data_IF_013229290073
#
_entry.id   IF_013229290073
#
_cell.length_a   1.000
_cell.length_b   1.000
_cell.length_c   1.000
_cell.angle_alpha   90.00
_cell.angle_beta   90.00
_cell.angle_gamma   90.00
#
_symmetry.space_group_name_H-M   'P 1'
#
loop_
_entity.id
_entity.type
_entity.pdbx_description
1 polymer ?
#
# COMPACT_ATOMS: atom_id res chain seq x y z
N UNK A 1 26.53 0.15 5.65
CA UNK A 1 26.79 0.09 7.06
C UNK A 1 26.15 1.30 7.46
N UNK A 2 24.75 1.67 7.17
CA UNK A 2 24.35 3.26 7.40
C UNK A 2 23.18 2.81 8.88
N UNK A 3 22.85 1.40 9.00
CA UNK A 3 21.81 0.75 9.57
C UNK A 3 22.27 -0.06 10.39
N UNK A 4 23.30 -1.27 10.36
CA UNK A 4 23.79 -2.24 11.30
C UNK A 4 24.23 -2.03 12.85
N UNK A 5 24.78 -0.83 12.72
CA UNK A 5 25.00 0.13 14.12
C UNK A 5 23.71 0.47 14.70
N UNK A 6 22.83 0.43 14.45
CA UNK A 6 21.39 0.56 15.46
C UNK A 6 20.55 -0.91 15.50
N UNK A 7 20.46 -1.55 14.76
CA UNK A 7 19.70 -2.66 14.51
C UNK A 7 19.81 -3.41 15.71
N UNK A 8 18.89 -4.04 16.30
CA UNK A 8 18.37 -4.75 17.53
C UNK A 8 19.49 -5.70 17.32
N UNK A 9 20.30 -6.47 18.61
CA UNK A 9 21.16 -7.48 18.29
C UNK A 9 20.67 -8.74 18.49
N UNK A 10 18.85 -8.59 18.68
CA UNK A 10 18.36 -9.53 19.12
C UNK A 10 18.14 -11.01 17.91
N UNK A 11 18.47 -11.79 17.83
CA UNK A 11 18.63 -12.54 16.84
C UNK A 11 17.16 -13.36 15.96
N UNK A 12 17.02 -12.74 15.25
CA UNK A 12 16.09 -13.21 14.17
C UNK A 12 15.90 -14.52 13.71
N UNK A 13 14.70 -15.61 14.23
CA UNK A 13 14.29 -16.64 13.40
C UNK A 13 14.46 -16.44 12.11
N UNK A 14 14.88 -17.99 11.35
CA UNK A 14 14.89 -17.97 9.97
C UNK A 14 13.76 -17.37 9.08
N UNK A 15 13.88 -17.08 7.76
CA UNK A 15 12.68 -16.48 7.21
C UNK A 15 11.75 -18.20 6.60
N UNK A 16 10.97 -17.75 5.93
CA UNK A 16 10.17 -18.90 5.23
C UNK A 16 10.70 -19.53 3.69
N UNK A 17 12.09 -18.93 3.16
CA UNK A 17 12.88 -18.89 2.00
C UNK A 17 14.56 -18.41 2.76
N UNK A 18 15.78 -18.87 2.58
CA UNK A 18 16.62 -18.18 2.50
C UNK A 18 16.82 -17.10 2.12
N UNK A 19 17.76 -16.12 2.43
CA UNK A 19 18.27 -14.84 2.14
C UNK A 19 17.73 -14.58 0.93
N UNK A 20 18.86 -15.50 0.29
CA UNK A 20 19.37 -15.40 -1.27
C UNK A 20 17.84 -15.76 -1.99
N UNK A 21 17.47 -16.78 -1.82
CA UNK A 21 16.87 -17.21 -2.73
C UNK A 21 14.82 -16.10 -2.57
N UNK A 22 14.92 -15.59 -0.99
CA UNK A 22 13.80 -14.55 -1.07
C UNK A 22 14.18 -13.34 -1.51
N UNK A 23 15.57 -12.93 -1.79
CA UNK A 23 15.73 -11.59 -2.45
C UNK A 23 15.40 -11.84 -3.89
N UNK A 24 15.67 -12.78 -4.58
CA UNK A 24 15.45 -12.90 -6.25
C UNK A 24 14.05 -13.00 -6.21
N UNK A 25 13.24 -13.83 -5.51
CA UNK A 25 11.78 -13.79 -6.09
C UNK A 25 10.96 -12.58 -5.59
N UNK A 26 11.61 -12.18 -4.62
CA UNK A 26 11.00 -10.13 -4.07
C UNK A 26 11.28 -9.69 -5.24
N UNK A 27 13.04 -9.72 -5.94
CA UNK A 27 13.36 -8.84 -7.13
C UNK A 27 12.29 -8.94 -8.13
N UNK A 28 12.23 -10.18 -8.23
CA UNK A 28 11.50 -10.39 -9.59
C UNK A 28 9.69 -10.59 -9.53
N UNK A 29 9.64 -10.12 -8.72
CA UNK A 29 8.03 -9.91 -7.96
C UNK A 29 8.00 -8.34 -8.41
N UNK A 30 8.82 -7.46 -8.23
CA UNK A 30 9.19 -6.22 -7.97
C UNK A 30 9.07 -5.88 -9.29
N UNK A 31 10.01 -6.29 -9.84
CA UNK A 31 10.51 -5.97 -11.30
C UNK A 31 9.35 -5.98 -12.43
N UNK A 32 8.69 -7.39 -12.08
CA UNK A 32 7.36 -7.54 -12.89
C UNK A 32 6.03 -6.31 -12.44
N UNK A 33 6.14 -5.93 -11.31
CA UNK A 33 5.16 -4.94 -11.29
C UNK A 33 5.14 -3.35 -11.70
N UNK A 34 6.86 -3.27 -11.60
CA UNK A 34 7.48 -2.14 -12.04
C UNK A 34 7.22 -1.68 -13.53
N UNK A 35 7.62 -2.77 -13.82
CA UNK A 35 7.53 -2.68 -15.54
C UNK A 35 5.95 -2.76 -15.97
N UNK A 36 5.07 -3.50 -15.25
CA UNK A 36 3.47 -3.77 -15.41
C UNK A 36 2.67 -1.90 -15.26
N UNK A 37 3.42 -1.41 -14.31
CA UNK A 37 2.91 -0.26 -13.64
C UNK A 37 3.59 0.85 -15.38
N UNK A 38 4.71 0.78 -15.76
CA UNK A 38 5.24 1.77 -16.54
C UNK A 38 5.00 1.30 -17.74
N UNK A 39 4.64 0.37 -18.33
CA UNK A 39 4.40 -0.26 -19.83
C UNK A 39 2.53 -0.06 -19.94
N UNK A 40 1.38 0.13 -18.78
CA UNK A 40 -0.11 0.00 -18.58
C UNK A 40 -0.18 1.71 -18.33
N UNK A 41 1.20 2.44 -18.25
CA UNK A 41 0.70 4.26 -18.46
C UNK A 41 0.37 4.86 -19.67
N UNK A 42 -0.38 5.76 -20.06
CA UNK A 42 -0.23 6.86 -20.79
C UNK A 42 0.82 8.15 -20.75
N UNK A 43 1.04 8.08 -18.89
CA UNK A 43 2.17 9.12 -18.80
C UNK A 43 3.85 8.95 -19.38
N UNK A 44 4.78 9.88 -20.08
CA UNK A 44 6.03 9.73 -19.79
C UNK A 44 6.87 10.13 -19.40
N UNK A 45 7.93 10.24 -19.55
CA UNK A 45 9.36 11.06 -19.36
C UNK A 45 9.53 11.21 -17.66
N UNK A 46 9.59 12.47 -17.51
CA UNK A 46 9.51 13.08 -15.90
C UNK A 46 8.39 13.29 -14.91
N UNK A 47 7.11 12.84 -15.84
CA UNK A 47 5.52 12.93 -15.26
C UNK A 47 5.44 11.22 -14.57
N UNK A 48 5.57 10.39 -15.84
CA UNK A 48 5.51 8.95 -14.90
C UNK A 48 6.39 8.88 -14.17
N UNK A 49 7.94 9.07 -14.15
CA UNK A 49 8.80 8.82 -13.46
C UNK A 49 8.67 9.69 -11.79
N UNK A 50 8.24 10.97 -11.73
CA UNK A 50 7.60 11.43 -10.43
C UNK A 50 6.34 10.63 -9.91
N UNK A 51 5.64 10.62 -10.69
CA UNK A 51 4.33 9.59 -10.14
C UNK A 51 4.34 8.22 -9.48
N UNK A 52 5.23 7.62 -10.11
CA UNK A 52 5.90 6.10 -9.83
C UNK A 52 6.44 6.11 -8.94
N UNK A 53 7.82 7.15 -8.53
CA UNK A 53 8.36 7.45 -7.46
C UNK A 53 7.40 7.59 -6.24
N UNK A 54 6.58 8.41 -6.92
CA UNK A 54 5.44 8.88 -5.23
C UNK A 54 4.57 7.49 -4.82
N UNK A 55 3.97 6.92 -5.99
CA UNK A 55 3.55 5.62 -5.36
C UNK A 55 3.95 4.64 -4.92
N UNK A 56 5.53 4.52 -5.30
CA UNK A 56 6.40 3.54 -5.09
C UNK A 56 6.61 3.77 -4.19
N UNK A 57 7.45 4.71 -3.40
CA UNK A 57 7.62 5.30 -2.16
C UNK A 57 6.89 5.08 -0.86
N UNK A 58 5.66 5.78 -1.60
CA UNK A 58 4.27 6.19 -1.23
C UNK A 58 3.93 4.40 -0.18
N UNK A 59 3.47 3.79 -0.93
CA UNK A 59 3.44 1.87 -0.67
C UNK A 59 4.39 1.57 -0.08
N UNK A 60 6.08 1.09 -0.71
CA UNK A 60 6.80 0.25 -0.33
C UNK A 60 7.46 0.85 1.20
N UNK A 61 7.67 2.17 1.31
CA UNK A 61 8.17 2.87 2.88
C UNK A 61 7.38 4.14 3.34
N UNK A 62 6.78 4.72 2.81
CA UNK A 62 6.24 5.67 3.80
C UNK A 62 4.94 5.30 4.47
N UNK A 63 4.28 4.08 3.94
CA UNK A 63 3.31 3.60 4.88
C UNK A 63 3.62 2.52 5.85
N UNK A 64 4.63 1.88 5.08
CA UNK A 64 5.19 0.77 5.99
C UNK A 64 5.58 1.33 7.21
N UNK A 65 6.76 2.39 6.90
CA UNK A 65 7.17 2.89 8.07
C UNK A 65 6.41 3.79 8.77
N UNK A 66 5.22 4.55 8.98
CA UNK A 66 4.06 5.10 9.37
C UNK A 66 3.61 3.57 10.67
N UNK A 67 3.28 2.53 10.44
CA UNK A 67 3.41 1.46 11.28
C UNK A 67 4.34 1.55 12.07
N UNK A 68 5.45 1.02 11.42
CA UNK A 68 6.65 0.76 12.37
C UNK A 68 6.56 1.78 13.35
N UNK A 69 6.67 2.90 13.06
CA UNK A 69 6.50 4.35 14.05
C UNK A 69 5.54 4.05 14.94
N UNK A 70 4.06 3.88 14.86
CA UNK A 70 2.95 3.73 16.01
C UNK A 70 3.05 1.97 16.47
N UNK A 71 3.83 1.30 15.75
CA UNK A 71 3.83 -0.04 16.87
C UNK A 71 4.73 -0.62 17.25
N UNK A 72 6.11 -0.28 16.64
CA UNK A 72 7.42 -0.54 17.06
C UNK A 72 8.47 0.38 17.85
N UNK A 73 8.14 1.67 17.74
CA UNK A 73 9.20 2.64 18.32
C UNK A 73 9.01 2.12 19.91
N UNK A 74 8.37 1.61 20.48
CA UNK A 74 8.53 1.04 22.00
C UNK A 74 8.72 -0.02 22.00
N UNK A 75 9.24 -1.18 20.88
CA UNK A 75 9.31 -2.79 21.26
C UNK A 75 10.55 -2.76 20.84
N UNK A 76 11.41 -2.48 19.43
CA UNK A 76 11.94 -2.89 18.15
C UNK A 76 12.95 -1.76 17.47
N UNK A 77 12.42 -0.32 17.74
CA UNK A 77 12.68 0.40 16.58
C UNK A 77 12.95 1.63 17.35
N UNK A 78 14.49 2.04 17.30
CA UNK A 78 15.06 3.16 18.05
C UNK A 78 14.55 4.57 17.27
N UNK A 79 14.21 5.82 17.94
CA UNK A 79 13.82 6.89 17.34
C UNK A 79 14.93 7.68 16.17
N UNK A 80 16.09 7.09 16.80
CA UNK A 80 17.54 7.08 15.96
C UNK A 80 17.58 6.27 14.63
N UNK A 81 16.93 4.95 14.40
CA UNK A 81 16.60 4.29 13.45
C UNK A 81 15.59 4.88 12.47
N UNK A 82 14.56 5.13 13.16
CA UNK A 82 13.20 5.34 12.38
C UNK A 82 13.48 6.34 10.92
N UNK A 83 14.52 7.38 10.70
CA UNK A 83 14.31 8.24 9.69
C UNK A 83 15.53 7.59 8.67
N UNK A 84 16.18 6.23 9.42
CA UNK A 84 17.35 6.00 8.40
C UNK A 84 16.25 5.04 7.60
N UNK A 85 14.87 4.14 8.11
CA UNK A 85 14.38 3.36 7.59
C UNK A 85 13.65 4.26 6.23
N UNK A 86 13.17 5.53 6.22
CA UNK A 86 12.70 6.29 5.58
C UNK A 86 13.34 6.52 4.37
N UNK A 87 14.57 6.95 4.65
CA UNK A 87 15.73 7.35 3.61
C UNK A 87 16.49 5.96 2.62
N UNK A 88 16.30 4.70 3.64
CA UNK A 88 16.57 3.47 2.90
C UNK A 88 15.51 2.88 1.68
N UNK A 89 14.07 3.37 1.97
CA UNK A 89 13.35 3.58 0.74
C UNK A 89 13.51 3.89 -0.67
N UNK A 90 14.54 5.35 -0.39
CA UNK A 90 14.69 6.22 -1.42
C UNK A 90 15.66 5.71 -2.69
N UNK A 91 16.16 4.65 -2.51
CA UNK A 91 16.74 4.66 -3.55
C UNK A 91 16.22 3.82 -5.04
N UNK A 92 15.23 3.04 -4.43
CA UNK A 92 14.14 2.82 -6.21
C UNK A 92 13.38 3.59 -6.35
N UNK A 93 13.21 4.27 -6.02
CA UNK A 93 12.38 5.33 -6.39
C UNK A 93 13.54 6.44 -6.92
N UNK A 94 14.06 6.87 -6.47
CA UNK A 94 15.32 7.82 -7.08
C UNK A 94 16.02 7.31 -8.26
N UNK A 95 16.43 6.02 -8.33
CA UNK A 95 17.48 5.29 -9.21
C UNK A 95 16.69 4.51 -10.62
N UNK A 96 16.27 3.38 -9.71
CA UNK A 96 15.50 2.22 -10.76
C UNK A 96 14.23 2.23 -11.15
N UNK A 97 13.37 3.42 -10.98
CA UNK A 97 12.52 3.62 -11.73
C UNK A 97 12.86 4.56 -12.65
N UNK A 98 13.15 5.72 -12.73
CA UNK A 98 13.90 6.14 -14.16
C UNK A 98 14.48 5.65 -15.07
N UNK A 99 15.98 4.30 -13.98
CA UNK A 99 16.29 3.34 -15.17
C UNK A 99 14.97 2.85 -15.66
N UNK A 100 14.37 2.10 -15.32
CA UNK A 100 13.42 1.07 -15.63
C UNK A 100 12.06 1.83 -16.72
N UNK A 101 12.17 3.29 -16.66
CA UNK A 101 11.52 3.85 -17.23
C UNK A 101 12.34 4.41 -18.79
N UNK A 102 13.58 4.09 -18.59
CA UNK A 102 14.57 4.63 -19.99
C UNK A 102 14.60 3.27 -20.96
N UNK A 103 15.02 1.63 -19.76
CA UNK A 103 14.63 0.39 -20.85
C UNK A 103 13.63 0.44 -21.38
N UNK A 104 12.26 1.02 -20.67
CA UNK A 104 10.86 0.33 -21.46
C UNK A 104 10.75 1.76 -22.21
N UNK A 105 11.69 2.24 -22.86
CA UNK A 105 11.75 3.30 -23.64
C UNK A 105 10.48 4.58 -23.38
N UNK A 106 9.86 4.66 -22.59
CA UNK A 106 8.58 5.65 -22.34
C UNK A 106 9.29 7.47 -21.73
N UNK A 107 10.44 7.06 -22.20
CA UNK A 107 11.45 8.52 -21.60
C UNK A 107 10.73 9.41 -22.88
N UNK A 108 10.95 9.11 -23.65
CA UNK A 108 10.76 9.92 -25.17
C UNK A 108 8.63 10.44 -25.08
N UNK A 109 8.64 12.06 -25.27
CA UNK A 109 7.13 12.10 -25.51
C UNK A 109 7.07 11.14 -27.11
N UNK A 110 5.67 10.66 -26.89
CA UNK A 110 4.49 10.55 -27.80
C UNK A 110 3.97 11.63 -27.83
N UNK A 111 4.23 11.91 -28.89
CA UNK A 111 2.63 13.23 -29.71
C UNK A 111 1.86 12.66 -29.94
N UNK A 112 0.98 12.02 -28.83
CA UNK A 112 -0.40 11.84 -28.50
C UNK A 112 -0.94 12.97 -28.10
N UNK A 113 -1.67 13.23 -29.19
CA UNK A 113 -2.47 14.34 -29.18
C UNK A 113 -3.29 14.51 -27.99
N UNK A 114 -3.43 15.52 -27.08
CA UNK A 114 -3.63 16.10 -25.95
C UNK A 114 -5.54 15.50 -26.00
N UNK A 115 -5.81 14.52 -25.76
CA UNK A 115 -6.79 13.90 -25.47
C UNK A 115 -7.65 14.41 -23.84
N UNK A 116 -8.05 15.29 -23.40
CA UNK A 116 -8.42 15.95 -22.11
C UNK A 116 -8.41 15.24 -20.62
N UNK A 117 -7.16 15.33 -20.03
CA UNK A 117 -7.68 14.71 -19.06
C UNK A 117 -8.98 15.54 -18.17
N UNK A 118 -9.81 14.92 -18.48
CA UNK A 118 -11.32 15.93 -17.73
C UNK A 118 -12.01 14.49 -16.98
N UNK A 119 -11.14 14.08 -16.17
CA UNK A 119 -11.53 13.28 -14.93
C UNK A 119 -10.76 14.23 -13.52
N UNK A 120 -10.91 15.21 -13.83
CA UNK A 120 -10.73 16.40 -12.77
C UNK A 120 -12.40 16.32 -11.99
N UNK A 121 -12.24 15.50 -10.91
CA UNK A 121 -13.48 15.24 -9.94
C UNK A 121 -13.36 16.56 -9.48
N UNK A 122 -14.52 17.04 -9.23
CA UNK A 122 -14.72 18.05 -7.92
C UNK A 122 -14.31 17.83 -6.80
N UNK A 123 -13.38 18.88 -6.21
CA UNK A 123 -13.14 18.56 -5.17
C UNK A 123 -14.10 18.17 -3.97
N UNK A 124 -15.32 18.67 -3.93
CA UNK A 124 -16.51 18.06 -2.88
C UNK A 124 -16.60 16.61 -2.52
N UNK A 125 -16.31 15.96 -4.19
CA UNK A 125 -16.58 14.48 -4.91
C UNK A 125 -15.44 14.05 -4.29
N UNK A 126 -14.09 14.41 -4.32
CA UNK A 126 -13.16 13.93 -4.34
C UNK A 126 -12.39 13.56 -2.62
N UNK A 127 -13.02 14.96 -1.99
CA UNK A 127 -12.85 14.42 -0.26
C UNK A 127 -14.26 13.44 0.00
N UNK A 128 -14.88 13.64 -0.74
CA UNK A 128 -16.27 12.55 -0.10
C UNK A 128 -16.08 10.97 -0.49
N UNK A 129 -15.02 10.92 -1.66
CA UNK A 129 -14.71 9.76 -1.88
C UNK A 129 -13.03 9.30 -1.04
N UNK A 130 -12.40 10.13 -0.66
CA UNK A 130 -11.42 10.00 0.28
C UNK A 130 -12.12 9.45 1.64
N UNK A 131 -13.36 10.22 2.45
CA UNK A 131 -14.04 10.17 3.37
C UNK A 131 -14.42 8.57 3.75
N UNK A 132 -14.65 7.92 2.08
CA UNK A 132 -15.62 6.66 2.19
C UNK A 132 -14.60 5.79 1.87
N UNK A 133 -13.23 5.88 1.55
CA UNK A 133 -12.19 5.52 1.20
C UNK A 133 -11.67 5.47 3.15
N UNK A 134 -11.35 5.74 3.83
CA UNK A 134 -10.97 5.83 4.81
C UNK A 134 -11.70 4.97 6.15
N UNK A 135 -12.94 4.92 5.82
CA UNK A 135 -14.05 4.03 6.40
C UNK A 135 -13.81 2.22 5.97
N UNK A 136 -13.88 2.50 4.78
CA UNK A 136 -13.71 1.38 4.11
C UNK A 136 -12.14 0.66 4.80
N UNK A 137 -11.32 1.44 4.58
CA UNK A 137 -10.03 1.10 5.10
C UNK A 137 -9.66 0.72 6.48
N UNK A 138 -10.44 1.50 7.57
CA UNK A 138 -10.69 1.17 8.80
C UNK A 138 -11.14 -0.30 8.85
N UNK A 139 -12.58 -0.61 8.35
CA UNK A 139 -13.14 -2.04 8.32
C UNK A 139 -12.36 -2.86 7.52
N UNK A 140 -11.30 -2.84 6.92
CA UNK A 140 -10.91 -3.84 5.92
C UNK A 140 -9.79 -4.36 7.03
N UNK A 141 -9.00 -3.10 7.76
CA UNK A 141 -7.80 -3.24 8.64
C UNK A 141 -7.95 -4.22 9.69
N UNK A 142 -9.51 -3.65 10.26
CA UNK A 142 -10.23 -4.45 11.38
C UNK A 142 -10.31 -5.75 11.62
N UNK A 143 -11.03 -6.05 10.45
CA UNK A 143 -11.92 -7.43 9.98
C UNK A 143 -9.86 -8.64 9.88
N UNK A 144 -8.91 -7.76 9.29
CA UNK A 144 -7.79 -8.66 8.77
C UNK A 144 -7.35 -8.70 10.41
N UNK A 145 -7.18 -7.77 11.12
CA UNK A 145 -6.36 -7.46 12.40
C UNK A 145 -6.99 -8.28 12.97
N UNK A 146 -8.23 -8.45 12.93
CA UNK A 146 -8.79 -9.78 14.02
C UNK A 146 -9.10 -10.97 14.07
N UNK A 147 -9.42 -11.12 12.24
CA UNK A 147 -9.91 -12.57 11.97
C UNK A 147 -8.24 -13.16 11.68
N UNK A 148 -7.14 -12.46 11.51
CA UNK A 148 -5.88 -13.23 10.40
C UNK A 148 -4.97 -12.82 11.76
N UNK A 149 -4.51 -11.95 11.76
CA UNK A 149 -3.41 -11.54 12.41
C UNK A 149 -3.82 -12.06 14.23
N UNK A 150 -4.56 -11.61 14.95
CA UNK A 150 -5.07 -11.67 16.46
C UNK A 150 -5.06 -12.91 16.48
N UNK A 151 -5.31 -13.70 15.77
CA UNK A 151 -5.73 -15.26 15.92
C UNK A 151 -4.04 -15.90 16.44
N UNK A 152 -2.85 -15.64 15.81
CA UNK A 152 -1.46 -16.03 16.34
C UNK A 152 -1.40 -15.78 17.76
N UNK A 153 -1.04 -16.26 18.66
CA UNK A 153 -0.90 -15.89 20.64
C UNK A 153 0.25 -15.65 20.43
N UNK A 154 1.16 -15.59 19.58
CA UNK A 154 2.98 -15.62 19.60
C UNK A 154 2.81 -13.76 19.26
N UNK A 155 1.96 -13.56 18.26
CA UNK A 155 1.62 -11.87 17.59
C UNK A 155 1.24 -11.40 18.90
N UNK A 156 -0.28 -11.73 19.48
CA UNK A 156 -0.24 -11.21 20.61
C UNK A 156 0.26 -10.96 21.82
N UNK A 157 1.08 -11.91 22.31
CA UNK A 157 1.90 -12.02 23.29
C UNK A 157 2.80 -10.74 22.43
N UNK A 158 3.79 -10.54 21.66
CA UNK A 158 4.44 -9.72 21.13
C UNK A 158 3.84 -8.52 21.51
N UNK A 159 2.68 -7.70 21.10
CA UNK A 159 2.07 -6.92 21.39
C UNK A 159 1.98 -6.49 22.85
N UNK A 160 1.71 -7.31 23.65
CA UNK A 160 1.73 -7.00 25.02
C UNK A 160 0.58 -6.93 25.43
N UNK A 161 -0.37 -8.05 24.29
CA UNK A 161 -1.52 -8.55 24.59
C UNK A 161 -1.36 -10.49 24.90
N UNK A 162 -1.16 -10.86 25.88
CA UNK A 162 -0.86 -12.43 25.84
C UNK A 162 -1.66 -12.81 26.48
N UNK A 163 -2.24 -14.22 26.03
CA UNK A 163 -3.77 -14.93 26.22
C UNK A 163 -4.96 -15.09 25.19
N UNK A 164 -6.27 -15.32 25.75
CA UNK A 164 -7.13 -16.01 24.72
C UNK A 164 -7.83 -14.59 23.93
N UNK A 165 -7.95 -14.50 23.21
CA UNK A 165 -8.27 -13.73 22.06
C UNK A 165 -9.98 -13.36 22.85
N UNK A 166 -10.42 -11.61 22.99
CA UNK A 166 -11.44 -11.56 23.33
C UNK A 166 -12.56 -11.84 22.50
N UNK A 167 -13.78 -11.82 22.52
CA UNK A 167 -14.87 -11.98 21.32
C UNK A 167 -14.79 -10.67 20.61
N UNK A 168 -15.40 -10.46 19.27
CA UNK A 168 -14.69 -9.08 18.64
C UNK A 168 -15.69 -8.14 18.74
N UNK A 169 -16.61 -8.48 19.53
CA UNK A 169 -17.21 -6.80 20.20
C UNK A 169 -16.49 -6.25 21.23
N UNK A 170 -15.83 -7.52 21.89
CA UNK A 170 -15.67 -6.60 23.47
C UNK A 170 -14.30 -6.49 22.73
N UNK A 171 -13.20 -6.82 22.05
CA UNK A 171 -12.07 -6.75 21.67
C UNK A 171 -12.30 -5.24 21.10
N UNK A 172 -13.41 -5.15 20.39
CA UNK A 172 -13.11 -3.89 19.09
C UNK A 172 -13.71 -3.06 20.11
N UNK A 173 -14.93 -2.65 21.32
CA UNK A 173 -14.85 -1.91 21.94
C UNK A 173 -14.01 -1.38 22.69
N UNK A 174 -12.94 -2.35 23.46
CA UNK A 174 -12.40 -1.99 24.37
C UNK A 174 -10.89 -1.37 23.31
N UNK A 175 -10.37 -1.73 22.25
CA UNK A 175 -9.95 -1.17 21.37
C UNK A 175 -10.18 0.63 21.28
N UNK A 176 -11.39 0.64 21.13
CA UNK A 176 -11.78 1.73 20.24
C UNK A 176 -12.06 2.83 21.64
N UNK A 177 -12.10 2.71 22.73
CA UNK A 177 -12.01 3.16 23.73
C UNK A 177 -10.85 3.33 24.63
N UNK A 178 -9.77 2.63 25.01
CA UNK A 178 -8.47 2.75 25.33
C UNK A 178 -7.13 3.09 23.99
N UNK A 179 -7.56 3.00 23.41
CA UNK A 179 -6.49 3.59 21.78
C UNK A 179 -7.61 4.56 20.96
N UNK A 180 -7.57 5.25 20.81
CA UNK A 180 -8.54 5.99 19.78
C UNK A 180 -7.59 6.87 18.85
N UNK A 181 -5.99 7.01 19.17
CA UNK A 181 -5.09 7.34 18.53
C UNK A 181 -4.68 5.92 17.40
N UNK A 182 -5.15 4.72 17.26
CA UNK A 182 -5.16 3.65 16.32
C UNK A 182 -6.06 3.97 15.25
N UNK A 183 -7.42 4.19 15.89
CA UNK A 183 -8.77 4.84 14.37
C UNK A 183 -7.92 6.13 14.10
N UNK A 184 -8.04 6.68 14.50
CA UNK A 184 -7.33 7.82 13.24
C UNK A 184 -6.28 7.36 12.45
N UNK A 185 -5.02 6.96 13.18
CA UNK A 185 -4.04 6.70 12.57
C UNK A 185 -4.80 6.13 10.94
N UNK A 186 -5.79 4.82 11.68
CA UNK A 186 -6.02 3.93 10.34
C UNK A 186 -6.65 4.84 9.26
N UNK A 187 -7.48 5.60 9.76
CA UNK A 187 -8.24 6.76 8.94
C UNK A 187 -7.10 7.44 7.79
N UNK A 188 -6.40 7.64 8.31
CA UNK A 188 -5.55 8.56 8.02
C UNK A 188 -4.48 7.74 6.93
N UNK A 189 -4.33 6.65 7.07
CA UNK A 189 -2.96 5.73 6.17
C UNK A 189 -4.65 5.20 5.37
N UNK A 190 -5.71 5.40 5.59
CA UNK A 190 -6.31 4.81 4.48
C UNK A 190 -6.60 6.07 3.30
N UNK A 191 -6.51 7.02 3.52
CA UNK A 191 -6.84 8.56 2.86
C UNK A 191 -4.86 8.40 1.85
N UNK A 192 -4.61 7.85 2.44
CA UNK A 192 -2.63 8.16 2.25
C UNK A 192 -2.75 7.36 1.21
N UNK A 193 -2.83 6.14 1.36
CA UNK A 193 -2.95 4.92 0.14
C UNK A 193 -3.45 5.98 -1.32
N UNK A 194 -4.71 6.18 -1.09
CA UNK A 194 -5.67 6.62 -2.28
C UNK A 194 -5.01 7.93 -2.71
N UNK A 195 -4.25 8.86 -1.95
CA UNK A 195 -3.64 10.21 -2.63
C UNK A 195 -2.87 9.84 -3.11
N UNK A 196 -1.43 8.82 -2.58
CA UNK A 196 -0.68 8.49 -2.91
C UNK A 196 -0.28 7.60 -4.40
N UNK A 197 -1.47 7.03 -5.21
CA UNK A 197 -1.84 6.43 -6.19
C UNK A 197 -2.49 6.93 -6.92
N UNK A 198 -2.97 8.02 -6.51
CA UNK A 198 -4.15 8.67 -7.73
C UNK A 198 -3.79 8.98 -8.99
N UNK A 199 -2.20 9.84 -8.87
CA UNK A 199 -1.66 10.20 -10.09
C UNK A 199 -1.65 8.59 -10.62
N UNK A 200 -0.76 8.06 -10.32
CA UNK A 200 -0.33 6.49 -11.49
C UNK A 200 -2.15 5.98 -11.98
N UNK A 201 -3.39 6.02 -11.01
CA UNK A 201 -4.78 5.75 -11.69
C UNK A 201 -5.23 6.57 -12.80
N UNK A 202 -4.88 7.78 -12.56
CA UNK A 202 -5.19 8.46 -13.95
C UNK A 202 -4.29 8.64 -14.90
N UNK A 203 -3.31 7.71 -14.85
CA UNK A 203 -2.18 7.77 -15.77
C UNK A 203 -2.47 6.26 -16.62
N UNK A 204 -3.08 5.39 -16.09
CA UNK A 204 -3.43 4.11 -16.79
C UNK A 204 -4.23 4.41 -18.16
N UNK A 205 -3.78 3.58 -19.15
CA UNK A 205 -4.56 3.42 -20.50
C UNK A 205 -4.33 1.81 -20.44
N UNK A 206 -5.43 1.27 -19.40
CA UNK A 206 -5.58 -0.32 -19.12
C UNK A 206 -7.24 -0.30 -18.87
N UNK A 207 -7.97 -1.43 -19.26
CA UNK A 207 -9.07 -1.62 -18.07
C UNK A 207 -9.32 -1.62 -16.76
N UNK A 208 -10.00 -1.26 -16.03
CA UNK A 208 -10.29 -0.84 -14.85
C UNK A 208 -9.71 -2.45 -13.61
N UNK A 209 -10.26 -3.32 -14.14
CA UNK A 209 -9.92 -4.39 -13.38
C UNK A 209 -8.51 -4.70 -13.20
N UNK A 210 -7.91 -4.04 -14.51
CA UNK A 210 -6.32 -4.30 -14.30
C UNK A 210 -5.74 -3.40 -13.94
N UNK A 211 -6.00 -2.29 -14.03
CA UNK A 211 -5.37 -1.15 -13.25
C UNK A 211 -5.80 -1.42 -11.92
N UNK A 212 -6.85 -2.52 -11.15
CA UNK A 212 -6.87 -3.19 -9.77
C UNK A 212 -6.08 -3.63 -9.67
N UNK A 213 -5.51 -4.57 -10.53
CA UNK A 213 -4.63 -5.90 -10.14
C UNK A 213 -3.28 -4.87 -9.60
N UNK A 214 -2.92 -3.61 -10.77
CA UNK A 214 -1.80 -3.46 -10.27
C UNK A 214 -1.75 -2.51 -9.13
N UNK A 215 -2.71 -1.83 -8.92
CA UNK A 215 -2.77 -1.41 -7.76
C UNK A 215 -2.67 -2.23 -6.46
N UNK A 216 -3.26 -2.90 -6.50
CA UNK A 216 -3.57 -4.17 -4.85
C UNK A 216 -2.54 -5.00 -5.01
N UNK A 217 -1.66 -5.33 -6.21
CA UNK A 217 -0.13 -5.83 -6.17
C UNK A 217 0.57 -4.65 -5.56
N UNK A 218 0.76 -3.42 -5.98
CA UNK A 218 1.61 -2.02 -5.37
C UNK A 218 1.58 -2.03 -3.63
N UNK A 219 0.20 -2.26 -3.33
CA UNK A 219 0.36 -2.28 -1.77
C UNK A 219 0.34 -3.67 -0.77
N UNK A 220 0.13 -4.76 -2.24
CA UNK A 220 0.56 -5.76 -1.45
C UNK A 220 2.09 -6.53 -1.00
N UNK A 221 2.88 -5.94 -1.64
CA UNK A 221 4.33 -6.37 -2.48
C UNK A 221 5.16 -6.45 -1.17
N UNK A 222 5.11 -5.10 -0.42
CA UNK A 222 5.89 -4.62 0.14
C UNK A 222 5.93 -5.49 1.10
N UNK A 223 4.55 -6.19 1.68
CA UNK A 223 4.49 -7.14 2.78
C UNK A 223 4.48 -8.45 2.55
N UNK A 224 5.01 -9.01 1.47
CA UNK A 224 5.86 -10.06 1.16
C UNK A 224 7.74 -10.38 1.53
N UNK A 225 7.83 -8.81 2.08
CA UNK A 225 8.93 -8.99 2.75
C UNK A 225 9.71 -9.39 3.50
N UNK A 226 8.46 -9.88 4.79
CA UNK A 226 8.04 -11.05 5.56
C UNK A 226 8.18 -12.33 5.63
N UNK A 227 8.47 -12.89 4.27
CA UNK A 227 9.46 -14.40 4.25
C UNK A 227 10.69 -14.13 4.50
N UNK A 228 11.54 -12.91 4.62
CA UNK A 228 12.95 -12.81 4.85
C UNK A 228 12.84 -13.26 6.65
N UNK A 229 14.15 -12.91 6.84
CA UNK A 229 14.68 -12.68 8.75
C UNK A 229 14.43 -11.01 8.72
N UNK A 230 13.69 -10.85 9.92
CA UNK A 230 14.24 -9.60 10.08
C UNK A 230 14.06 -9.43 11.62
N UNK A 231 15.00 -8.70 11.83
CA UNK A 231 15.49 -8.20 13.83
C UNK A 231 14.27 -7.58 13.86
N UNK A 232 13.73 -6.43 13.56
CA UNK A 232 12.74 -5.79 14.35
C UNK A 232 11.28 -6.81 14.49
N UNK A 233 11.07 -7.41 14.05
CA UNK A 233 10.15 -8.62 13.85
C UNK A 233 10.28 -9.58 13.96
N UNK A 234 11.16 -10.25 15.09
CA UNK A 234 12.18 -11.40 14.95
C UNK A 234 11.35 -12.59 14.91
N UNK A 235 9.90 -13.30 15.25
CA UNK A 235 9.93 -14.10 15.83
C UNK A 235 8.86 -14.32 14.21
N UNK A 236 9.28 -15.60 13.46
CA UNK A 236 8.91 -16.09 12.29
C UNK A 236 6.90 -16.40 12.39
N UNK A 237 6.60 -16.75 13.22
CA UNK A 237 5.29 -16.59 12.99
C UNK A 237 4.44 -15.25 13.19
N UNK A 238 5.24 -14.40 14.14
CA UNK A 238 4.83 -12.85 13.76
C UNK A 238 4.70 -12.37 12.73
N UNK A 239 6.16 -12.38 11.68
CA UNK A 239 6.05 -12.34 10.37
C UNK A 239 5.06 -12.79 9.66
N UNK A 240 4.81 -14.48 9.75
CA UNK A 240 3.65 -15.00 8.75
C UNK A 240 2.57 -14.14 8.49
N UNK A 241 2.10 -14.04 10.73
CA UNK A 241 0.58 -13.44 10.42
C UNK A 241 0.51 -12.27 9.88
N UNK A 242 1.52 -11.15 9.82
CA UNK A 242 1.48 -9.94 9.00
C UNK A 242 1.70 -9.88 8.05
N UNK A 243 2.38 -11.11 7.21
CA UNK A 243 2.59 -11.09 5.88
C UNK A 243 1.00 -11.26 4.94
N UNK A 244 0.22 -12.65 5.80
CA UNK A 244 -1.06 -12.84 5.61
C UNK A 244 -1.92 -11.77 5.45
N UNK A 245 -2.08 -11.46 6.55
CA UNK A 245 -2.87 -9.90 6.87
C UNK A 245 -2.81 -9.31 5.86
N UNK A 246 -1.37 -8.71 6.39
CA UNK A 246 -1.17 -7.16 5.09
C UNK A 246 -1.06 -7.27 3.84
N UNK A 247 -0.55 -8.63 3.37
CA UNK A 247 -0.61 -8.28 2.07
C UNK A 247 -1.63 -8.66 1.34
N UNK A 248 -3.09 -9.46 2.14
CA UNK A 248 -4.31 -9.94 1.58
C UNK A 248 -5.35 -8.57 1.87
N UNK A 249 -5.28 -7.99 2.95
CA UNK A 249 -6.08 -6.71 3.01
C UNK A 249 -5.71 -5.51 2.18
N UNK A 250 -4.43 -5.03 2.34
CA UNK A 250 -3.98 -4.19 0.96
C UNK A 250 -3.97 -4.24 -0.50
N UNK A 251 -4.06 -5.61 -1.01
CA UNK A 251 -4.48 -6.05 -1.95
C UNK A 251 -5.78 -5.84 -2.50
N UNK A 252 -6.63 -6.05 -1.55
CA UNK A 252 -7.89 -5.99 -1.54
C UNK A 252 -8.10 -4.34 -1.46
N UNK A 253 -7.88 -3.79 -0.68
CA UNK A 253 -8.19 -2.31 -0.50
C UNK A 253 -7.65 -1.69 -1.71
N UNK A 254 -6.58 -2.31 -2.21
CA UNK A 254 -5.79 -1.55 -3.57
C UNK A 254 -7.20 -2.03 -5.11
N UNK A 255 -8.06 -2.65 -4.78
CA UNK A 255 -8.70 -3.05 -5.81
C UNK A 255 -10.16 -2.24 -5.91
N UNK A 256 -10.24 -2.01 -4.45
CA UNK A 256 -11.98 -0.94 -3.74
C UNK A 256 -11.23 0.25 -4.43
N UNK A 257 -9.66 0.83 -4.09
CA UNK A 257 -9.42 2.32 -4.51
C UNK A 257 -9.50 2.28 -5.95
N UNK A 258 -9.18 1.51 -6.88
CA UNK A 258 -9.02 1.81 -7.99
C UNK A 258 -10.48 1.88 -8.77
N UNK A 259 -11.10 0.68 -8.19
CA UNK A 259 -12.81 1.13 -8.40
C UNK A 259 -14.07 2.44 -8.01
N UNK A 260 -13.22 2.76 -6.89
CA UNK A 260 -13.42 4.00 -6.59
C UNK A 260 -13.34 5.15 -7.44
N UNK A 261 -12.09 5.65 -7.38
CA UNK A 261 -11.37 6.30 -7.76
C UNK A 261 -11.00 6.42 -9.78
N UNK A 262 -11.45 5.06 -10.39
CA UNK A 262 -11.16 5.19 -11.79
C UNK A 262 -12.85 5.76 -12.14
N UNK A 263 -13.54 5.56 -11.70
CA UNK A 263 -15.55 5.82 -12.50
C UNK A 263 -15.59 7.56 -11.95
N UNK A 264 -16.22 8.62 -12.74
CA UNK A 264 -16.65 9.69 -12.49
C UNK A 264 -18.07 9.04 -12.36
N UNK A 265 -18.12 9.59 -10.55
CA UNK A 265 -19.96 8.90 -10.12
C UNK A 265 -20.33 10.32 -9.88
N UNK A 266 -21.48 10.66 -10.97
CA UNK A 266 -22.05 11.77 -10.54
C UNK A 266 -22.96 11.72 -8.80
N UNK A 267 -23.63 10.95 -8.69
CA UNK A 267 -24.24 10.76 -7.54
C UNK A 267 -24.26 9.65 -6.72
N UNK A 268 -24.24 9.31 -5.46
CA UNK A 268 -24.32 8.02 -4.37
C UNK A 268 -25.02 6.75 -5.17
N UNK A 269 -25.88 7.18 -5.94
CA UNK A 269 -26.63 5.72 -6.63
C UNK A 269 -25.92 5.32 -7.78
N UNK A 270 -24.83 6.03 -8.51
CA UNK A 270 -23.93 5.51 -9.21
C UNK A 270 -23.02 4.88 -8.67
N UNK A 271 -23.03 4.96 -7.47
CA UNK A 271 -21.75 3.73 -6.95
C UNK A 271 -22.34 2.05 -7.03
N UNK A 272 -23.69 2.09 -6.85
CA UNK A 272 -24.54 0.91 -6.94
C UNK A 272 -25.09 0.50 -8.23
N UNK A 273 -24.90 2.02 -9.36
CA UNK A 273 -25.56 1.70 -10.58
C UNK A 273 -24.70 0.90 -11.97
N UNK A 274 -24.99 -0.53 -12.22
CA UNK A 274 -24.70 -1.04 -13.86
C UNK A 274 -24.84 0.05 -14.58
N UNK A 275 -23.87 1.09 -14.88
CA UNK A 275 -24.07 1.98 -16.42
C UNK A 275 -22.79 2.29 -16.89
N UNK A 276 -22.69 1.24 -17.81
CA UNK A 276 -21.73 1.36 -18.69
C UNK A 276 -22.09 2.68 -19.13
N UNK A 277 -21.08 3.96 -19.31
CA UNK A 277 -21.60 5.10 -20.15
C UNK A 277 -20.74 4.92 -20.95
N UNK A 278 -21.83 4.40 -21.79
CA UNK A 278 -21.52 4.45 -23.64
C UNK A 278 -21.38 5.67 -23.95
N UNK A 279 -20.26 6.70 -24.30
CA UNK A 279 -20.04 7.63 -24.83
C UNK A 279 -20.50 7.69 -26.34
N UNK A 280 -22.03 7.72 -26.40
CA UNK A 280 -22.47 8.01 -27.66
C UNK A 280 -23.52 8.95 -26.71
N UNK A 281 -23.29 10.70 -27.19
CA UNK A 281 -24.46 11.43 -26.98
C UNK A 281 -24.21 12.50 -26.10
N UNK A 282 -23.23 13.34 -26.84
CA UNK A 282 -23.48 14.90 -26.67
C UNK A 282 -23.30 15.52 -28.25
N UNK A 283 -24.77 15.02 -28.63
CA UNK A 283 -24.69 16.41 -30.43
C UNK A 283 -26.20 16.22 -30.09
N UNK A 284 -27.10 17.29 -29.16
CA UNK A 284 -28.11 18.06 -29.75
C UNK A 284 -28.21 18.95 -28.59
#
# INVERSE_FOLDING_TARGET
>A
MAIGDLMTDVPSEPGLLSEEIGMVILGIINTILIVGLILTSRWNGWRLASFLALAYYGAFTFITQVETWYFLTEITVSPKLLPRLFIMGLSIPIIYIPLAILICRKWKKRDVATENPNMIMPFKQFLLKLGVIAIIYLVIYWLAGYYIAWQNPELRAFYGSPGEIEPFFTHTFATFSKTPSLILLQLVRGMLFAIIVMPIILGFNVKPWLSGLLVGFLFATPHLGHILPNPLMPIASVRLSHMIETATSTFVFGLIIVWLLHRRHSNLKDLFSKKDMDITNVNK
#
